data_IF_998453600674
#
_entry.id   IF_998453600674
#
_cell.length_a   1.000
_cell.length_b   1.000
_cell.length_c   1.000
_cell.angle_alpha   90.00
_cell.angle_beta   90.00
_cell.angle_gamma   90.00
#
_symmetry.space_group_name_H-M   'P 1'
#
loop_
_entity.id
_entity.type
_entity.pdbx_description
1 polymer ?
#
# COMPACT_ATOMS: atom_id res chain seq x y z
N UNK A 1 -6.98 -11.51 68.34
CA UNK A 1 -7.89 -10.17 68.19
C UNK A 1 -8.28 -10.27 66.67
N UNK A 2 -10.04 -10.93 66.77
CA UNK A 2 -11.39 -10.56 66.04
C UNK A 2 -11.67 -9.20 65.55
N UNK A 3 -11.86 -9.43 64.33
CA UNK A 3 -12.69 -8.69 63.52
C UNK A 3 -13.65 -7.70 63.48
N UNK A 4 -14.31 -7.41 62.52
CA UNK A 4 -14.67 -7.33 60.90
C UNK A 4 -14.30 -6.71 60.32
N UNK A 5 -15.04 -6.72 59.07
CA UNK A 5 -15.55 -5.87 57.67
C UNK A 5 -16.25 -5.44 57.50
N UNK A 6 -17.43 -4.45 56.94
CA UNK A 6 -18.70 -4.35 56.62
C UNK A 6 -19.03 -5.32 55.45
N UNK A 7 -19.72 -6.17 55.26
CA UNK A 7 -20.67 -6.53 54.16
C UNK A 7 -21.96 -5.40 54.35
N UNK A 8 -22.30 -5.00 53.35
CA UNK A 8 -23.58 -5.08 52.76
C UNK A 8 -24.04 -5.16 51.52
N UNK A 9 -25.51 -5.88 52.11
CA UNK A 9 -26.41 -6.14 51.13
C UNK A 9 -27.44 -5.70 49.96
N UNK A 10 -27.57 -6.60 49.67
CA UNK A 10 -28.72 -6.58 47.86
C UNK A 10 -29.84 -5.38 48.44
N UNK A 11 -30.34 -4.94 47.27
CA UNK A 11 -32.01 -4.76 47.22
C UNK A 11 -32.34 -4.33 45.63
N UNK A 12 -32.60 -5.00 44.87
CA UNK A 12 -33.54 -4.19 43.74
C UNK A 12 -34.59 -4.45 44.22
N UNK A 13 -36.12 -3.78 44.09
CA UNK A 13 -36.90 -4.30 42.76
C UNK A 13 -37.59 -2.78 42.34
N UNK A 14 -38.29 -3.07 40.88
CA UNK A 14 -38.75 -2.15 39.89
C UNK A 14 -40.23 -1.58 40.26
N UNK A 15 -40.64 -0.85 40.07
CA UNK A 15 -41.83 -0.47 39.44
C UNK A 15 -42.04 1.07 38.57
N UNK A 16 -42.08 1.37 37.29
CA UNK A 16 -43.14 1.08 36.31
C UNK A 16 -43.91 2.71 36.21
N UNK A 17 -44.37 2.64 35.00
CA UNK A 17 -44.63 3.56 33.80
C UNK A 17 -45.19 5.33 34.35
N UNK A 18 -45.07 6.06 33.39
CA UNK A 18 -45.74 7.11 33.01
C UNK A 18 -45.78 7.33 31.15
N UNK A 19 -46.26 7.02 30.83
CA UNK A 19 -46.46 7.22 29.26
C UNK A 19 -46.50 8.71 28.74
N UNK A 20 -46.21 9.04 27.96
CA UNK A 20 -46.53 10.50 27.27
C UNK A 20 -46.08 10.51 25.74
N UNK A 21 -47.07 9.80 25.18
CA UNK A 21 -47.84 10.21 23.56
C UNK A 21 -47.51 11.75 23.64
N UNK A 22 -46.63 12.76 22.81
CA UNK A 22 -47.00 13.38 21.97
C UNK A 22 -46.44 13.43 20.36
N UNK A 23 -47.78 12.94 19.70
CA UNK A 23 -47.06 13.35 18.45
C UNK A 23 -47.25 14.99 18.08
N UNK A 24 -46.17 15.59 17.73
CA UNK A 24 -46.49 16.87 16.92
C UNK A 24 -45.40 16.65 15.72
N UNK A 25 -45.64 16.87 14.20
CA UNK A 25 -45.30 16.83 12.80
C UNK A 25 -43.85 17.70 13.06
N UNK A 26 -43.13 17.18 11.91
CA UNK A 26 -41.79 18.08 11.58
C UNK A 26 -40.98 17.31 10.85
N UNK A 27 -40.96 17.19 9.57
CA UNK A 27 -40.10 17.18 8.24
C UNK A 27 -38.95 15.79 8.99
N UNK A 28 -39.18 14.99 8.23
CA UNK A 28 -38.18 13.58 8.35
C UNK A 28 -37.27 14.49 6.83
N UNK A 29 -36.16 14.28 7.21
CA UNK A 29 -35.61 14.63 6.07
C UNK A 29 -35.12 13.20 5.43
N UNK A 30 -35.28 13.31 4.23
CA UNK A 30 -35.13 11.76 3.45
C UNK A 30 -33.46 11.55 3.63
N UNK A 31 -33.63 9.92 3.60
CA UNK A 31 -32.45 9.84 3.70
C UNK A 31 -31.45 10.22 2.54
N UNK A 32 -30.07 11.07 3.14
CA UNK A 32 -29.28 11.08 1.69
C UNK A 32 -28.43 9.81 1.15
N UNK A 33 -29.01 10.08 0.07
CA UNK A 33 -28.24 8.76 -1.19
C UNK A 33 -26.97 8.59 0.11
N UNK A 34 -26.57 7.50 0.13
CA UNK A 34 -25.34 6.78 0.74
C UNK A 34 -24.15 7.57 -0.64
N UNK A 35 -23.20 8.15 0.10
CA UNK A 35 -21.98 8.20 -0.91
C UNK A 35 -21.52 7.11 -1.50
N UNK A 36 -21.33 7.40 -3.03
CA UNK A 36 -20.63 6.43 -3.70
C UNK A 36 -19.28 5.53 -3.01
N UNK A 37 -19.39 4.34 -2.89
CA UNK A 37 -18.28 3.59 -2.03
C UNK A 37 -17.45 4.31 -2.73
N UNK A 38 -16.19 4.57 -2.05
CA UNK A 38 -14.65 5.09 -3.26
C UNK A 38 -14.18 3.30 -3.99
N UNK A 39 -14.54 3.85 -5.45
CA UNK A 39 -14.24 2.36 -6.34
C UNK A 39 -12.89 2.21 -5.81
N UNK A 40 -12.65 0.33 -5.93
CA UNK A 40 -11.64 -0.34 -5.39
C UNK A 40 -10.51 0.27 -7.07
N UNK A 41 -9.62 0.92 -6.59
CA UNK A 41 -8.48 1.28 -7.38
C UNK A 41 -8.36 0.09 -8.42
N UNK A 42 -8.67 0.81 -9.74
CA UNK A 42 -8.69 -0.14 -10.85
C UNK A 42 -6.91 -0.75 -10.75
N UNK A 43 -6.81 -2.23 -10.89
CA UNK A 43 -5.24 -2.65 -11.25
C UNK A 43 -5.30 -1.80 -12.44
N UNK A 44 -3.95 -1.15 -12.68
CA UNK A 44 -3.35 -0.44 -14.21
C UNK A 44 -2.89 -1.75 -14.54
N UNK A 45 -2.86 -1.76 -16.10
CA UNK A 45 -2.45 -3.22 -16.80
C UNK A 45 -1.24 -3.46 -16.31
N UNK A 46 -0.87 -4.75 -15.50
CA UNK A 46 0.56 -5.03 -15.50
C UNK A 46 1.36 -5.47 -16.28
N UNK A 47 1.61 -5.03 -17.55
CA UNK A 47 2.08 -5.06 -18.81
C UNK A 47 3.47 -4.25 -19.30
N UNK A 48 4.67 -4.89 -18.46
CA UNK A 48 6.06 -4.58 -19.14
C UNK A 48 6.77 -6.31 -19.10
N UNK A 49 7.11 -6.41 -20.62
CA UNK A 49 7.81 -8.30 -20.41
C UNK A 49 8.58 -8.37 -19.29
N UNK A 50 8.62 -9.35 -19.14
CA UNK A 50 9.63 -9.73 -17.93
C UNK A 50 10.77 -9.72 -18.46
N UNK A 51 12.09 -8.85 -17.87
CA UNK A 51 13.16 -8.12 -17.77
C UNK A 51 14.01 -9.91 -18.56
N UNK A 52 13.58 -11.30 -18.55
CA UNK A 52 14.38 -12.58 -18.13
C UNK A 52 13.84 -12.98 -19.73
N UNK A 53 15.22 -14.31 -19.98
CA UNK A 53 14.82 -15.10 -21.57
C UNK A 53 13.25 -15.31 -21.55
N UNK A 54 12.63 -15.12 -22.87
CA UNK A 54 11.42 -15.61 -23.50
C UNK A 54 11.10 -16.99 -22.57
N UNK A 55 9.93 -17.40 -21.66
CA UNK A 55 9.77 -18.92 -21.01
C UNK A 55 10.29 -19.25 -20.08
N UNK A 56 10.86 -18.19 -19.49
CA UNK A 56 11.54 -18.44 -18.11
C UNK A 56 11.00 -17.39 -16.97
N UNK A 57 10.33 -18.11 -15.81
CA UNK A 57 10.15 -17.40 -14.65
C UNK A 57 10.64 -16.81 -14.11
N UNK A 58 10.29 -15.16 -13.66
CA UNK A 58 10.94 -14.63 -12.84
C UNK A 58 11.71 -14.79 -11.94
N UNK A 59 11.15 -15.87 -11.58
CA UNK A 59 11.05 -16.58 -9.62
C UNK A 59 11.78 -17.75 -9.30
N UNK A 60 12.80 -17.46 -7.80
CA UNK A 60 13.47 -18.54 -7.65
C UNK A 60 13.55 -18.68 -6.13
N UNK A 61 13.07 -20.05 -6.36
CA UNK A 61 13.20 -20.80 -4.70
C UNK A 61 15.09 -20.83 -4.25
N UNK A 62 15.15 -19.35 -3.46
CA UNK A 62 16.42 -19.89 -2.54
C UNK A 62 16.69 -20.46 -1.41
N UNK A 63 17.95 -21.28 -0.69
CA UNK A 63 18.14 -21.38 0.65
C UNK A 63 18.33 -20.52 1.17
N UNK A 64 19.23 -20.97 2.48
CA UNK A 64 19.08 -19.54 3.52
C UNK A 64 20.87 -19.40 3.36
N UNK A 65 21.07 -19.45 2.70
CA UNK A 65 22.63 -19.20 1.42
C UNK A 65 22.73 -17.91 0.44
N UNK A 66 21.23 -17.89 0.00
CA UNK A 66 20.83 -17.63 -1.51
C UNK A 66 21.62 -18.21 -2.72
N UNK A 67 21.69 -19.43 -2.68
CA UNK A 67 21.76 -20.31 -3.82
C UNK A 67 20.53 -20.77 -4.30
N UNK A 68 20.24 -20.36 -5.59
CA UNK A 68 19.20 -21.14 -6.18
C UNK A 68 19.04 -22.70 -6.08
N UNK A 69 17.88 -23.24 -5.44
CA UNK A 69 17.51 -24.49 -5.92
C UNK A 69 16.40 -24.66 -6.71
N UNK A 70 16.11 -23.91 -6.90
CA UNK A 70 15.19 -24.27 -8.77
C UNK A 70 14.25 -23.24 -8.83
N UNK A 71 13.72 -22.80 -10.51
CA UNK A 71 12.65 -21.79 -10.86
C UNK A 71 11.34 -22.13 -10.16
N UNK A 72 10.29 -21.46 -9.68
CA UNK A 72 9.28 -21.08 -9.45
C UNK A 72 8.28 -20.59 -10.53
N UNK A 73 7.01 -21.59 -10.62
CA UNK A 73 6.22 -21.17 -12.32
C UNK A 73 5.84 -19.71 -11.52
N UNK A 74 5.24 -19.09 -12.42
CA UNK A 74 4.56 -17.70 -12.14
C UNK A 74 2.97 -17.63 -11.52
N UNK A 75 2.36 -18.96 -11.65
CA UNK A 75 1.14 -19.34 -10.82
C UNK A 75 1.60 -20.02 -9.78
N UNK A 76 2.45 -19.99 -8.99
CA UNK A 76 2.89 -20.75 -7.92
C UNK A 76 1.91 -19.79 -6.39
N UNK A 77 1.21 -20.23 -5.79
CA UNK A 77 0.26 -19.43 -4.73
C UNK A 77 1.26 -18.22 -4.09
N UNK A 78 2.41 -18.94 -3.69
CA UNK A 78 3.40 -17.78 -3.07
C UNK A 78 3.74 -16.46 -3.83
N UNK A 79 4.06 -17.04 -4.50
CA UNK A 79 4.96 -16.00 -5.78
C UNK A 79 3.34 -14.86 -6.37
N UNK A 80 2.02 -16.04 -6.47
CA UNK A 80 1.21 -15.10 -6.79
C UNK A 80 0.67 -14.13 -6.13
N UNK A 81 0.52 -14.46 -5.08
CA UNK A 81 -0.04 -13.68 -3.57
C UNK A 81 1.17 -12.69 -3.40
N UNK A 82 2.13 -12.85 -3.63
CA UNK A 82 3.76 -11.16 -3.59
C UNK A 82 3.66 -10.47 -4.29
N UNK A 83 3.56 -10.79 -5.90
CA UNK A 83 3.42 -10.20 -6.74
C UNK A 83 1.57 -9.76 -6.25
N UNK A 84 0.61 -9.88 -6.46
CA UNK A 84 -0.35 -9.40 -5.87
C UNK A 84 -0.62 -8.03 -4.87
N UNK A 85 0.34 -8.37 -3.45
CA UNK A 85 0.87 -7.55 -2.29
C UNK A 85 1.92 -6.61 -2.98
N UNK A 86 2.56 -6.64 -4.06
CA UNK A 86 3.47 -5.62 -4.38
C UNK A 86 2.65 -4.97 -5.12
N UNK A 87 1.94 -5.48 -6.12
CA UNK A 87 0.68 -4.23 -7.37
C UNK A 87 0.42 -3.87 -6.38
N UNK A 88 -0.81 -3.59 -5.30
CA UNK A 88 -1.42 -2.99 -4.70
C UNK A 88 -0.80 -1.69 -3.97
N UNK A 89 0.17 -2.60 -3.13
CA UNK A 89 0.90 -1.48 -2.37
C UNK A 89 1.78 -0.64 -3.86
N UNK A 90 2.24 -0.78 -4.55
CA UNK A 90 2.48 0.31 -6.15
C UNK A 90 1.54 0.87 -6.26
N UNK A 91 0.14 0.44 -6.70
CA UNK A 91 -0.99 1.37 -7.15
C UNK A 91 -0.78 1.77 -6.24
N UNK A 92 -1.43 2.13 -4.58
CA UNK A 92 -1.61 3.14 -3.89
C UNK A 92 -0.55 4.05 -3.61
N UNK A 93 0.67 3.90 -3.71
CA UNK A 93 2.03 4.57 -3.81
C UNK A 93 2.34 5.38 -4.70
N UNK A 94 1.88 4.96 -5.93
CA UNK A 94 2.29 5.47 -7.19
C UNK A 94 1.47 6.39 -8.72
N UNK A 95 -0.27 6.37 -7.82
CA UNK A 95 -0.85 7.22 -7.90
C UNK A 95 -1.72 7.82 -6.86
N UNK A 96 -1.07 9.05 -6.84
CA UNK A 96 -1.50 9.84 -5.45
C UNK A 96 -2.01 11.01 -5.69
N UNK A 97 -2.47 11.77 -5.01
CA UNK A 97 -2.95 13.27 -5.30
C UNK A 97 -3.14 14.16 -4.23
N UNK A 98 -2.26 15.35 -3.88
CA UNK A 98 -2.10 16.34 -3.19
C UNK A 98 -3.44 16.17 -2.31
N UNK A 99 -4.84 16.15 -2.80
CA UNK A 99 -5.82 16.20 -1.82
C UNK A 99 -6.08 15.55 -1.13
N UNK A 100 -5.44 14.07 -1.62
CA UNK A 100 -6.27 12.64 -0.90
C UNK A 100 -4.74 11.85 -0.44
N UNK A 101 -3.37 12.57 -0.60
CA UNK A 101 -2.74 11.57 0.00
C UNK A 101 -2.94 11.66 1.78
N UNK A 102 -3.38 11.73 2.09
CA UNK A 102 -3.61 11.73 3.97
C UNK A 102 -4.34 10.82 4.11
N UNK A 103 -5.41 10.62 3.70
CA UNK A 103 -6.24 8.69 3.41
C UNK A 103 -5.28 7.77 2.92
N UNK A 104 -4.51 7.86 1.35
CA UNK A 104 -3.79 7.31 0.86
C UNK A 104 -2.45 7.12 1.86
N UNK A 105 -2.00 7.69 2.26
CA UNK A 105 -1.25 7.37 3.49
C UNK A 105 -1.18 6.46 4.89
N UNK A 106 -2.50 6.87 5.16
CA UNK A 106 -2.68 5.52 6.17
C UNK A 106 -3.34 4.66 6.33
N UNK A 107 -4.06 4.17 4.83
CA UNK A 107 -3.93 3.27 3.70
C UNK A 107 -3.06 2.37 3.65
N UNK A 108 -1.53 2.30 3.29
CA UNK A 108 -0.90 2.03 2.86
C UNK A 108 -0.33 1.54 3.81
N UNK A 109 -0.40 1.91 4.95
CA UNK A 109 0.08 0.73 6.36
C UNK A 109 -0.73 -0.50 6.27
N UNK A 110 -1.81 -0.67 5.72
CA UNK A 110 -2.10 -2.21 5.88
C UNK A 110 -1.67 -3.22 4.45
N UNK A 111 -0.57 -2.56 3.62
CA UNK A 111 0.84 -3.59 3.18
C UNK A 111 1.58 -3.84 3.89
N UNK A 112 2.07 -3.27 5.37
CA UNK A 112 3.44 -3.38 6.40
C UNK A 112 3.22 -4.22 7.20
N UNK A 113 4.22 -5.08 7.82
CA UNK A 113 4.49 -5.82 8.57
C UNK A 113 4.20 -4.70 9.51
N UNK A 114 3.90 -5.12 11.40
CA UNK A 114 3.49 -4.07 11.72
C UNK A 114 4.61 -3.57 12.39
N UNK A 115 5.96 -4.06 12.67
CA UNK A 115 7.38 -3.31 13.07
C UNK A 115 7.84 -2.69 11.87
N UNK A 116 7.70 -2.81 10.72
CA UNK A 116 7.73 -2.24 9.67
C UNK A 116 7.20 -0.73 9.41
N UNK A 117 5.64 -0.89 9.94
CA UNK A 117 4.18 0.52 9.86
C UNK A 117 5.18 1.00 10.90
N UNK A 118 5.55 0.49 12.23
CA UNK A 118 5.18 1.30 13.24
C UNK A 118 7.16 1.98 13.11
N UNK A 119 8.15 1.26 12.99
CA UNK A 119 9.37 2.44 12.13
C UNK A 119 9.12 3.40 11.35
N UNK A 120 8.06 3.58 10.15
CA UNK A 120 7.74 4.17 9.59
C UNK A 120 6.98 5.73 9.97
N UNK A 121 5.94 4.87 10.73
CA UNK A 121 5.20 6.10 12.12
C UNK A 121 6.25 6.82 13.12
N UNK A 122 7.28 6.06 13.83
CA UNK A 122 8.34 6.69 14.37
C UNK A 122 8.88 7.73 13.42
N UNK A 123 9.30 7.73 12.60
CA UNK A 123 9.85 8.40 11.71
C UNK A 123 8.88 9.60 10.96
N UNK A 124 7.57 9.76 11.41
CA UNK A 124 6.98 10.74 11.20
C UNK A 124 6.63 10.62 9.47
N UNK A 125 6.61 9.40 8.52
CA UNK A 125 6.43 9.11 7.39
C UNK A 125 4.96 9.73 7.03
N UNK A 126 4.72 9.50 7.33
CA UNK A 126 2.68 10.05 6.88
C UNK A 126 2.80 11.51 7.02
N UNK A 127 3.38 12.57 7.71
CA UNK A 127 3.32 13.61 7.45
C UNK A 127 4.01 14.52 6.80
N UNK A 128 5.37 13.47 6.82
CA UNK A 128 5.99 14.00 5.95
C UNK A 128 5.39 14.00 4.16
N UNK A 129 5.46 12.72 3.83
CA UNK A 129 4.75 12.56 2.55
C UNK A 129 3.55 13.26 2.44
N UNK A 130 2.72 13.68 3.24
CA UNK A 130 1.43 14.40 3.21
C UNK A 130 1.75 15.92 2.67
N UNK A 131 2.86 16.19 3.62
CA UNK A 131 3.18 17.59 3.25
C UNK A 131 3.87 17.91 2.29
N UNK A 132 5.26 17.33 1.53
CA UNK A 132 5.33 16.54 0.56
C UNK A 132 4.59 16.91 -0.41
N UNK A 133 3.54 16.43 -0.67
CA UNK A 133 2.58 16.15 -1.47
C UNK A 133 1.78 17.27 -1.37
N UNK A 134 1.36 18.23 -0.46
CA UNK A 134 0.31 18.90 -0.26
C UNK A 134 0.93 20.42 -0.86
N UNK A 135 2.52 20.67 -0.26
CA UNK A 135 3.51 21.61 -0.64
C UNK A 135 3.88 22.01 -1.98
N UNK A 136 3.76 21.06 -2.34
CA UNK A 136 4.09 21.16 -3.90
C UNK A 136 3.25 20.66 -4.65
N UNK A 137 1.75 20.60 -4.38
CA UNK A 137 0.81 20.27 -5.43
C UNK A 137 0.93 19.31 -6.06
N UNK A 138 1.96 18.00 -5.57
CA UNK A 138 1.73 17.04 -6.28
C UNK A 138 0.83 15.57 -7.09
N UNK A 139 0.62 15.44 -8.49
CA UNK A 139 -0.42 14.40 -8.67
C UNK A 139 0.84 13.54 -9.15
N UNK A 140 0.82 12.27 -8.81
CA UNK A 140 1.47 11.12 -10.01
C UNK A 140 0.64 10.02 -10.22
N UNK A 141 0.81 9.45 -11.32
CA UNK A 141 0.18 8.85 -11.93
C UNK A 141 1.25 7.58 -12.53
N UNK A 142 0.88 6.01 -12.07
CA UNK A 142 1.67 4.81 -12.76
C UNK A 142 1.76 4.82 -13.95
N UNK A 143 2.57 4.92 -15.25
CA UNK A 143 2.18 4.00 -16.02
C UNK A 143 2.21 2.38 -16.82
N UNK A 144 3.55 1.99 -15.96
CA UNK A 144 3.56 0.68 -15.95
C UNK A 144 4.49 0.25 -15.21
N UNK A 145 4.89 -1.59 -15.00
CA UNK A 145 5.66 -1.59 -14.36
C UNK A 145 6.26 -3.00 -15.18
N UNK A 146 7.67 -3.03 -14.52
CA UNK A 146 8.70 -4.19 -14.88
C UNK A 146 8.91 -5.03 -13.93
N UNK A 147 9.04 -6.17 -13.68
CA UNK A 147 9.47 -7.44 -13.24
C UNK A 147 10.35 -7.35 -13.44
N UNK A 148 11.63 -8.21 -12.13
CA UNK A 148 12.95 -8.72 -12.23
C UNK A 148 13.02 -9.76 -11.89
N UNK A 149 14.11 -10.38 -11.34
CA UNK A 149 14.22 -11.53 -11.25
C UNK A 149 14.01 -11.25 -9.76
N UNK A 150 12.78 -11.89 -8.71
CA UNK A 150 13.05 -11.97 -7.48
C UNK A 150 13.04 -13.27 -6.71
N UNK A 151 12.54 -13.26 -5.46
CA UNK A 151 13.23 -14.47 -5.53
C UNK A 151 12.29 -14.76 -3.89
N UNK A 152 11.74 -16.31 -3.25
CA UNK A 152 11.25 -16.45 -2.62
C UNK A 152 12.33 -17.55 -1.85
N UNK A 153 12.11 -17.40 -0.41
CA UNK A 153 13.27 -18.37 0.02
C UNK A 153 12.75 -19.88 0.56
N UNK A 154 13.42 -20.91 0.79
CA UNK A 154 12.98 -22.04 0.98
C UNK A 154 11.86 -22.29 2.16
N UNK A 155 11.76 -21.67 3.25
CA UNK A 155 10.98 -21.45 4.20
C UNK A 155 9.52 -21.01 3.80
N UNK A 156 9.35 -20.56 2.31
CA UNK A 156 8.19 -20.26 1.94
C UNK A 156 7.43 -19.07 2.76
N UNK A 157 7.98 -18.48 2.98
CA UNK A 157 7.56 -17.38 4.32
C UNK A 157 8.40 -16.14 4.36
N UNK A 158 9.51 -15.84 3.48
CA UNK A 158 10.47 -14.52 3.07
C UNK A 158 10.40 -14.76 1.68
N UNK A 159 10.02 -13.31 1.51
CA UNK A 159 10.19 -13.33 -0.38
C UNK A 159 11.16 -11.88 -0.45
N UNK A 160 11.89 -11.28 -1.69
CA UNK A 160 12.36 -10.73 -2.46
C UNK A 160 11.67 -10.25 -3.75
N UNK A 161 10.95 -9.41 -3.93
CA UNK A 161 10.95 -8.92 -5.66
C UNK A 161 11.35 -7.59 -5.62
N UNK A 162 11.85 -7.84 -7.13
CA UNK A 162 12.76 -6.32 -7.77
C UNK A 162 11.41 -5.97 -9.23
N UNK A 163 11.24 -4.69 -8.54
CA UNK A 163 10.66 -4.22 -9.85
C UNK A 163 11.26 -3.00 -10.25
N UNK A 164 11.20 -2.25 -11.68
CA UNK A 164 10.89 -1.10 -11.97
C UNK A 164 9.29 -0.75 -12.08
N UNK A 165 8.69 0.38 -11.70
CA UNK A 165 7.86 1.56 -12.05
C UNK A 165 8.09 2.54 -12.13
N UNK A 166 7.15 2.81 -13.29
CA UNK A 166 6.93 4.31 -14.67
C UNK A 166 5.94 5.64 -14.05
N UNK A 167 6.56 6.54 -13.72
CA UNK A 167 5.38 7.32 -12.63
C UNK A 167 5.82 8.29 -13.38
N UNK A 168 4.74 8.96 -13.36
CA UNK A 168 4.75 10.47 -14.18
C UNK A 168 4.12 11.65 -13.08
N UNK A 169 4.37 12.82 -12.99
CA UNK A 169 3.85 13.87 -12.30
C UNK A 169 3.19 14.19 -13.33
N UNK A 170 1.79 14.38 -13.27
CA UNK A 170 0.41 14.85 -13.81
C UNK A 170 0.10 16.30 -13.44
N UNK A 171 0.36 16.88 -12.06
CA UNK A 171 0.68 17.70 -11.77
C UNK A 171 1.60 18.25 -10.32
N UNK A 172 2.06 19.36 -10.34
CA UNK A 172 3.09 19.62 -9.58
C UNK A 172 3.31 21.33 -9.44
N UNK A 173 3.97 21.96 -8.04
CA UNK A 173 4.42 23.07 -8.55
C UNK A 173 6.06 23.12 -9.03
N UNK A 174 5.93 24.22 -9.81
CA UNK A 174 6.92 24.31 -11.29
C UNK A 174 8.63 24.43 -10.03
N UNK A 175 8.61 24.99 -9.01
CA UNK A 175 9.80 24.84 -7.98
C UNK A 175 10.25 23.46 -7.85
N UNK A 176 9.16 23.07 -7.29
CA UNK A 176 9.67 21.37 -7.30
C UNK A 176 10.04 20.85 -8.32
N UNK A 177 9.64 20.60 -9.35
CA UNK A 177 10.00 20.37 -10.90
C UNK A 177 11.47 20.49 -11.01
N UNK A 178 11.62 21.85 -11.63
CA UNK A 178 12.77 22.92 -11.08
C UNK A 178 13.99 21.77 -10.20
N UNK A 179 13.66 21.64 -9.28
CA UNK A 179 14.83 20.95 -8.37
C UNK A 179 14.81 20.09 -8.18
N UNK A 180 14.09 19.06 -8.73
CA UNK A 180 14.27 17.92 -9.04
C UNK A 180 14.61 17.26 -10.89
N UNK A 181 14.70 18.25 -11.36
CA UNK A 181 14.85 18.15 -12.83
C UNK A 181 13.93 17.25 -13.83
N UNK A 182 13.01 17.50 -12.58
CA UNK A 182 11.34 16.61 -13.19
C UNK A 182 10.67 17.82 -14.43
N UNK A 183 9.73 16.90 -15.18
CA UNK A 183 8.35 17.59 -16.05
C UNK A 183 7.50 16.44 -16.14
N UNK A 184 6.72 17.81 -16.35
CA UNK A 184 4.63 17.10 -16.01
C UNK A 184 4.98 16.07 -17.68
N UNK A 185 3.89 15.17 -16.97
CA UNK A 185 3.64 14.22 -17.84
C UNK A 185 5.25 13.38 -18.74
N UNK A 186 6.08 13.31 -17.80
CA UNK A 186 7.37 12.98 -18.29
C UNK A 186 7.28 11.49 -17.84
N UNK A 187 7.60 9.85 -18.29
CA UNK A 187 7.86 9.16 -17.20
C UNK A 187 9.68 8.75 -16.89
N UNK A 188 9.39 8.50 -15.76
CA UNK A 188 10.01 8.46 -15.09
C UNK A 188 10.40 7.06 -13.89
N UNK A 189 11.42 6.31 -14.54
CA UNK A 189 11.70 4.73 -14.16
C UNK A 189 12.52 5.01 -12.18
N UNK A 190 11.60 4.11 -11.62
CA UNK A 190 12.62 3.92 -9.95
C UNK A 190 12.50 2.55 -10.23
N UNK A 191 13.99 2.37 -9.71
CA UNK A 191 13.78 1.06 -9.21
C UNK A 191 13.80 0.58 -7.71
N UNK A 192 13.15 -0.59 -7.83
CA UNK A 192 12.36 -1.06 -5.83
C UNK A 192 12.78 -2.33 -6.10
N UNK A 193 13.25 -2.93 -4.50
CA UNK A 193 13.67 -3.74 -4.09
C UNK A 193 12.71 -3.88 -2.50
N UNK A 194 11.90 -4.96 -2.93
CA UNK A 194 10.40 -4.98 -1.92
C UNK A 194 10.59 -6.31 -0.61
N UNK A 195 10.95 -5.87 0.09
CA UNK A 195 11.28 -7.69 1.02
C UNK A 195 9.96 -7.41 1.71
N UNK A 196 9.65 -8.62 1.85
CA UNK A 196 7.95 -9.58 2.20
C UNK A 196 8.49 -10.66 3.26
N UNK A 197 7.64 -10.84 4.47
CA UNK A 197 7.41 -11.88 5.49
C UNK A 197 5.65 -12.35 5.07
N UNK A 198 5.56 -13.78 5.18
CA UNK A 198 4.30 -14.23 5.69
C UNK A 198 3.66 -13.91 7.03
N UNK A 199 2.64 -13.25 7.79
CA UNK A 199 2.66 -13.28 8.58
C UNK A 199 0.75 -13.53 8.82
N UNK A 200 0.33 -14.20 9.45
CA UNK A 200 -0.96 -14.72 9.86
C UNK A 200 -1.40 -15.25 8.41
N UNK A 201 -0.69 -16.27 7.49
CA UNK A 201 -1.08 -16.54 6.45
C UNK A 201 -1.22 -15.11 5.20
N UNK A 202 -0.88 -13.92 5.18
CA UNK A 202 -0.81 -12.79 4.47
C UNK A 202 0.81 -12.43 4.29
N UNK A 203 0.74 -12.24 3.29
CA UNK A 203 2.27 -11.70 2.84
C UNK A 203 2.08 -9.98 3.23
N UNK A 204 2.85 -9.63 3.56
CA UNK A 204 3.54 -8.13 4.24
C UNK A 204 4.89 -7.91 3.65
N UNK A 205 4.57 -6.27 3.30
CA UNK A 205 6.20 -5.45 3.00
C UNK A 205 6.83 -5.60 4.59
N UNK A 206 8.23 -5.66 4.76
CA UNK A 206 9.12 -5.54 5.35
C UNK A 206 10.05 -4.29 5.37
N UNK A 207 10.22 -4.55 4.26
CA UNK A 207 11.45 -3.26 4.26
C UNK A 207 11.06 -3.00 2.20
N UNK A 208 11.61 -2.00 1.99
CA UNK A 208 11.10 -1.22 0.70
C UNK A 208 13.06 -0.42 0.73
N UNK A 209 13.44 -0.99 -0.33
CA UNK A 209 14.57 0.15 -1.40
C UNK A 209 13.97 0.99 -2.54
N UNK A 210 14.44 2.21 -2.57
CA UNK A 210 14.02 2.56 -3.62
C UNK A 210 15.37 3.11 -4.35
N UNK A 211 15.58 2.95 -5.45
CA UNK A 211 16.03 3.81 -6.44
C UNK A 211 16.08 5.60 -6.75
N UNK A 212 17.41 6.56 -6.84
CA UNK A 212 16.18 7.75 -7.16
C UNK A 212 15.47 7.65 -8.95
N UNK A 213 14.53 8.45 -9.00
CA UNK A 213 13.99 8.49 -10.35
C UNK A 213 15.02 8.75 -11.17
N UNK A 214 14.73 7.98 -12.45
CA UNK A 214 15.68 8.70 -13.59
C UNK A 214 14.84 8.77 -14.94
N UNK A 215 14.98 9.52 -15.38
CA UNK A 215 14.38 9.45 -17.01
C UNK A 215 14.50 7.95 -18.02
N UNK A 216 12.81 7.86 -17.79
CA UNK A 216 13.13 6.30 -18.98
C UNK A 216 14.22 6.77 -20.23
N UNK A 217 14.64 5.25 -20.28
CA UNK A 217 15.96 5.59 -21.61
C UNK A 217 14.85 5.72 -22.87
N UNK A 218 15.17 6.68 -23.60
CA UNK A 218 14.39 6.38 -25.06
C UNK A 218 14.36 5.19 -25.85
N UNK A 219 13.34 4.68 -26.18
CA UNK A 219 13.04 3.30 -26.79
C UNK A 219 13.91 3.55 -28.04
N UNK A 220 14.87 2.78 -28.41
CA UNK A 220 15.83 2.43 -29.51
C UNK A 220 14.99 2.95 -30.89
N UNK A 221 14.90 3.73 -31.70
CA UNK A 221 14.19 3.68 -33.04
C UNK A 221 14.60 2.40 -33.49
N UNK A 222 13.74 1.35 -33.80
CA UNK A 222 13.81 0.49 -34.39
C UNK A 222 14.44 0.91 -36.05
N UNK A 223 15.27 0.57 -36.52
CA UNK A 223 16.25 0.88 -37.52
C UNK A 223 15.32 -0.29 -38.48
#
# INVERSE_FOLDING_TARGET
MRQPAPTFTAALPAVLAAALVLALSGCEPAPAPAAPAAAPAAATPQGGPPTGAAGRSLWALIDDRGDTIRSLPDDDPDVTAVRRTVALHSAATDNRDHRTVADGAESEFAFYAPGFGKQLKAQGYDRKLTALYRTNRLTTHQVKTAWYRSTLYEDRATATAEMDTVIEFTAAAPAYLKKGGFALNTPYTQHRTVSLAKRDGAWKITAIRKSPMTKAAPRPESS
#
